data_IF_019425800710
#
_entry.id   IF_019425800710
#
_cell.length_a   1.000
_cell.length_b   1.000
_cell.length_c   1.000
_cell.angle_alpha   90.00
_cell.angle_beta   90.00
_cell.angle_gamma   90.00
#
_symmetry.space_group_name_H-M   'P 1'
#
loop_
_entity.id
_entity.type
_entity.pdbx_description
1 polymer ?
#
# COMPACT_ATOMS: atom_id res chain seq x y z
N UNK A 1 1.41 11.66 -8.67
CA UNK A 1 2.93 11.54 -8.18
C UNK A 1 3.11 10.43 -8.34
N UNK A 2 2.17 9.14 -7.98
CA UNK A 2 1.76 7.86 -8.44
C UNK A 2 0.76 6.94 -9.27
N UNK A 3 -0.16 7.71 -10.17
CA UNK A 3 -1.03 7.40 -11.19
C UNK A 3 -0.62 8.47 -12.35
N UNK A 4 -1.01 9.53 -12.61
CA UNK A 4 -1.30 10.37 -13.64
C UNK A 4 0.49 10.70 -14.39
N UNK A 5 1.55 11.35 -13.21
CA UNK A 5 2.88 11.90 -13.10
C UNK A 5 3.33 10.83 -12.15
N UNK A 6 4.19 9.37 -12.77
CA UNK A 6 5.15 8.71 -12.12
C UNK A 6 6.27 8.88 -11.86
N UNK A 7 6.54 9.56 -10.76
CA UNK A 7 7.87 10.11 -10.30
C UNK A 7 8.67 9.13 -10.11
N UNK A 8 9.95 9.02 -10.77
CA UNK A 8 10.78 8.23 -10.97
C UNK A 8 11.49 7.49 -9.60
N UNK A 9 11.46 8.59 -8.78
CA UNK A 9 11.95 8.40 -7.25
C UNK A 9 11.23 8.02 -6.57
N UNK A 10 10.53 8.72 -6.65
CA UNK A 10 8.79 7.42 -5.33
C UNK A 10 9.06 6.38 -6.06
N UNK A 11 8.62 6.03 -7.57
CA UNK A 11 8.49 4.73 -7.93
C UNK A 11 9.68 3.83 -7.62
N UNK A 12 10.88 3.94 -7.83
CA UNK A 12 12.41 3.08 -7.00
C UNK A 12 12.02 3.00 -5.76
N UNK A 13 11.47 3.85 -5.07
CA UNK A 13 11.24 3.65 -3.69
C UNK A 13 10.57 3.20 -3.10
N UNK A 14 9.30 2.69 -3.30
CA UNK A 14 8.29 2.07 -2.67
C UNK A 14 8.55 0.78 -3.50
N UNK A 15 9.03 0.47 -4.36
CA UNK A 15 9.16 -0.98 -5.34
C UNK A 15 10.07 -1.26 -4.11
N UNK A 16 11.49 -0.56 -3.82
CA UNK A 16 12.59 -1.64 -3.12
C UNK A 16 12.21 -1.74 -1.53
N UNK A 17 11.73 -0.67 -0.51
CA UNK A 17 11.65 -0.42 0.27
C UNK A 17 10.30 -0.08 0.82
N UNK A 18 9.34 -0.95 0.33
CA UNK A 18 7.77 -1.68 0.70
C UNK A 18 7.08 -2.96 -0.02
N UNK A 19 6.35 -3.01 0.71
CA UNK A 19 5.62 -4.28 0.51
C UNK A 19 4.57 -4.48 -0.52
N UNK A 20 4.10 -2.74 -1.54
CA UNK A 20 3.74 -1.99 -2.56
C UNK A 20 4.08 -3.53 -3.61
N UNK A 21 4.80 -3.55 -4.26
CA UNK A 21 4.87 -4.86 -5.03
C UNK A 21 4.56 -6.07 -5.07
N UNK A 22 4.39 -6.21 -3.14
CA UNK A 22 3.87 -7.50 -2.78
C UNK A 22 2.51 -8.20 -3.31
N UNK A 23 2.29 -9.14 -3.17
CA UNK A 23 1.25 -9.86 -3.80
C UNK A 23 0.19 -10.22 -2.50
N UNK A 24 -1.29 -10.20 -2.65
CA UNK A 24 -2.67 -10.50 -2.17
C UNK A 24 -3.45 -11.02 -2.44
N UNK A 25 -3.40 -12.10 -1.07
CA UNK A 25 -4.87 -13.33 -2.05
C UNK A 25 -6.27 -12.75 -1.77
N UNK A 26 -6.64 -12.55 -2.83
CA UNK A 26 -8.17 -12.24 -2.74
C UNK A 26 -9.30 -13.65 -2.67
N UNK A 27 -10.15 -13.51 -1.55
CA UNK A 27 -11.00 -14.38 -1.25
C UNK A 27 -12.52 -14.03 -1.61
N UNK A 28 -13.66 -14.67 -1.77
CA UNK A 28 -14.74 -14.67 -2.19
C UNK A 28 -15.53 -14.01 -0.38
N UNK A 29 -16.25 -12.82 -0.69
CA UNK A 29 -17.34 -12.93 0.53
C UNK A 29 -18.41 -11.99 -0.04
N UNK A 30 -19.76 -12.71 -0.18
CA UNK A 30 -20.90 -12.59 -0.15
C UNK A 30 -20.88 -11.51 -1.76
N UNK A 31 -20.02 -12.69 -2.70
CA UNK A 31 -20.38 -12.54 -4.04
C UNK A 31 -19.32 -11.64 -4.72
N UNK A 32 -18.37 -10.92 -3.74
CA UNK A 32 -17.39 -10.41 -4.47
C UNK A 32 -16.04 -10.19 -3.28
N UNK A 33 -14.78 -9.88 -4.09
CA UNK A 33 -14.14 -9.83 -3.18
C UNK A 33 -13.57 -9.28 -2.12
N UNK A 34 -12.38 -10.03 -1.12
CA UNK A 34 -11.85 -8.79 0.25
C UNK A 34 -10.15 -9.50 0.25
N UNK A 35 -9.66 -8.33 0.67
CA UNK A 35 -8.03 -8.79 0.73
C UNK A 35 -7.96 -10.27 1.82
N UNK A 36 -7.16 -11.00 1.90
CA UNK A 36 -7.20 -12.29 2.63
C UNK A 36 -5.61 -11.69 3.67
N UNK A 37 -4.90 -12.63 2.59
CA UNK A 37 -3.19 -12.22 3.27
C UNK A 37 -2.29 -11.92 2.19
N UNK A 38 -1.03 -11.40 2.64
CA UNK A 38 -0.08 -12.06 1.85
C UNK A 38 0.41 -12.86 0.99
N UNK A 39 0.47 -13.49 -0.06
CA UNK A 39 0.17 -14.86 -0.62
C UNK A 39 1.76 -15.06 -0.60
N UNK A 40 2.23 -16.26 0.02
CA UNK A 40 3.41 -16.91 0.99
C UNK A 40 4.28 -18.03 -0.61
N UNK A 41 5.22 -18.28 -0.65
CA UNK A 41 6.34 -19.18 -1.11
C UNK A 41 5.45 -20.48 -0.96
N UNK A 42 4.87 -21.31 0.30
CA UNK A 42 4.21 -22.05 0.90
C UNK A 42 2.81 -22.85 -0.25
N UNK A 43 2.51 -21.59 -0.70
CA UNK A 43 1.29 -21.59 -1.27
C UNK A 43 1.40 -22.44 -2.71
N UNK A 44 2.50 -22.26 -3.51
CA UNK A 44 2.74 -22.57 -4.80
C UNK A 44 3.56 -24.07 -4.19
N UNK A 45 3.30 -25.03 -5.59
CA UNK A 45 3.70 -25.79 -5.86
C UNK A 45 5.36 -26.28 -5.39
N UNK A 46 5.99 -26.70 -4.72
CA UNK A 46 7.49 -27.10 -4.34
C UNK A 46 7.91 -25.70 -3.57
N UNK A 47 6.68 -25.15 -3.34
CA UNK A 47 7.53 -23.91 -2.50
C UNK A 47 8.36 -22.76 -3.29
N UNK A 48 8.09 -22.35 -4.50
CA UNK A 48 8.94 -21.71 -4.99
C UNK A 48 10.64 -22.22 -4.88
N UNK A 49 10.85 -23.39 -4.70
CA UNK A 49 12.35 -23.89 -4.25
C UNK A 49 12.86 -23.07 -3.01
N UNK A 50 11.84 -23.20 -1.87
CA UNK A 50 12.15 -22.20 -0.63
C UNK A 50 11.91 -23.90 0.12
N UNK A 51 12.91 -24.45 0.89
CA UNK A 51 12.21 -25.40 2.04
C UNK A 51 12.47 -24.43 3.04
N UNK A 52 13.21 -23.66 3.44
CA UNK A 52 13.15 -23.04 4.87
C UNK A 52 12.08 -22.19 5.04
N UNK A 53 11.41 -22.39 5.88
CA UNK A 53 10.69 -21.22 6.09
C UNK A 53 9.78 -20.56 5.28
N UNK A 54 9.03 -22.05 4.06
CA UNK A 54 8.20 -21.09 2.80
C UNK A 54 6.57 -20.43 3.38
N UNK A 55 6.89 -20.64 4.37
CA UNK A 55 4.93 -19.79 5.09
C UNK A 55 5.06 -18.50 5.28
N UNK A 56 7.21 -18.36 5.39
CA UNK A 56 7.07 -16.95 5.97
C UNK A 56 8.04 -15.51 5.26
N UNK A 57 7.76 -16.19 3.85
CA UNK A 57 8.01 -15.62 2.32
C UNK A 57 7.67 -15.06 1.43
N UNK A 58 7.33 -14.02 1.46
CA UNK A 58 6.49 -13.54 0.47
C UNK A 58 6.51 -12.90 -1.07
N UNK A 59 5.33 -13.22 -1.96
CA UNK A 59 5.24 -13.04 -3.36
C UNK A 59 5.37 -11.73 -3.93
N UNK A 60 6.20 -11.38 -4.62
CA UNK A 60 6.15 -9.99 -5.77
C UNK A 60 6.38 -10.82 -7.31
N UNK A 61 6.02 -10.20 -8.51
CA UNK A 61 6.20 -10.31 -9.89
C UNK A 61 7.61 -9.68 -10.21
N UNK A 62 8.23 -10.68 -10.87
CA UNK A 62 9.56 -10.13 -11.74
C UNK A 62 8.76 -9.11 -13.19
N UNK A 63 9.27 -7.98 -13.18
CA UNK A 63 8.92 -7.03 -14.06
C UNK A 63 9.19 -7.69 -15.30
N UNK A 64 10.62 -8.26 -15.61
CA UNK A 64 10.69 -8.81 -17.05
C UNK A 64 9.92 -10.04 -17.67
N UNK A 65 10.05 -10.90 -16.81
CA UNK A 65 9.55 -12.36 -17.09
C UNK A 65 7.75 -12.35 -16.96
N UNK A 66 7.22 -11.94 -16.11
CA UNK A 66 5.87 -11.35 -15.26
C UNK A 66 5.89 -12.84 -14.33
N UNK A 67 6.65 -13.29 -13.78
CA UNK A 67 7.04 -14.71 -13.18
C UNK A 67 6.71 -14.18 -11.72
N UNK A 68 5.84 -14.95 -10.91
CA UNK A 68 6.03 -15.45 -9.44
C UNK A 68 7.24 -15.96 -8.73
N UNK A 69 7.79 -14.78 -7.82
CA UNK A 69 8.91 -15.17 -7.54
C UNK A 69 8.90 -14.44 -5.74
N UNK A 70 9.90 -15.20 -5.18
CA UNK A 70 10.35 -14.99 -3.56
C UNK A 70 11.52 -14.06 -3.95
N UNK A 71 11.31 -12.35 -3.72
CA UNK A 71 12.42 -12.21 -3.50
C UNK A 71 13.11 -11.68 -2.56
N UNK A 72 14.40 -11.25 -1.79
CA UNK A 72 15.23 -11.75 -0.50
C UNK A 72 14.81 -10.78 0.31
N UNK A 73 15.15 -10.99 1.94
CA UNK A 73 14.71 -10.18 2.87
C UNK A 73 13.12 -10.01 3.35
N UNK A 74 12.64 -11.14 2.96
CA UNK A 74 11.40 -11.51 4.31
C UNK A 74 11.82 -12.38 5.01
N UNK A 75 11.09 -12.31 6.56
CA UNK A 75 10.86 -13.03 7.63
C UNK A 75 11.65 -14.22 7.51
N UNK A 76 10.78 -14.88 6.76
CA UNK A 76 11.57 -16.33 6.94
C UNK A 76 13.19 -16.03 6.22
N UNK A 77 13.56 -15.12 5.54
CA UNK A 77 15.13 -16.11 5.52
C UNK A 77 15.92 -15.19 6.69
N UNK A 78 15.15 -15.18 7.84
CA UNK A 78 16.10 -14.05 8.75
C UNK A 78 16.38 -15.43 9.92
N UNK A 79 15.82 -16.89 9.91
CA UNK A 79 16.27 -17.58 10.97
C UNK A 79 15.98 -19.04 9.81
N UNK A 80 16.66 -19.83 10.52
CA UNK A 80 16.86 -21.40 9.99
C UNK A 80 17.77 -21.56 8.37
N UNK A 81 18.27 -20.28 7.75
CA UNK A 81 18.99 -19.53 6.54
C UNK A 81 20.20 -18.35 7.05
N UNK A 82 21.08 -18.22 6.06
CA UNK A 82 21.78 -17.11 6.08
C UNK A 82 21.80 -16.64 4.85
N UNK A 83 22.33 -15.00 5.05
CA UNK A 83 22.94 -14.50 3.59
C UNK A 83 21.81 -13.84 2.77
N UNK A 84 20.42 -13.95 2.96
CA UNK A 84 19.43 -14.25 1.79
C UNK A 84 18.39 -12.95 2.70
N UNK A 85 18.64 -12.48 4.02
CA UNK A 85 17.85 -11.40 5.10
C UNK A 85 18.27 -10.38 4.74
N UNK A 86 18.28 -9.22 3.71
CA UNK A 86 18.76 -8.32 2.70
C UNK A 86 17.17 -7.40 2.14
N UNK A 87 18.03 -6.21 1.67
CA UNK A 87 17.24 -5.61 0.90
C UNK A 87 17.66 -5.13 -0.57
N UNK A 88 19.04 -6.28 -0.88
CA UNK A 88 19.07 -6.44 -2.19
C UNK A 88 17.64 -6.71 -3.44
N UNK A 89 17.94 -6.13 -4.37
CA UNK A 89 17.08 -6.57 -5.50
C UNK A 89 17.68 -7.63 -6.26
N UNK A 90 17.31 -9.10 -5.44
CA UNK A 90 17.70 -10.34 -5.99
C UNK A 90 16.29 -11.31 -5.78
N UNK A 91 16.60 -12.13 -6.31
CA UNK A 91 15.67 -13.35 -5.88
C UNK A 91 16.28 -14.16 -4.67
N UNK A 92 15.39 -15.17 -4.04
CA UNK A 92 15.82 -16.69 -3.21
C UNK A 92 17.26 -16.94 -3.62
N UNK A 93 17.63 -17.26 -5.54
CA UNK A 93 18.92 -18.09 -6.17
C UNK A 93 20.02 -16.57 -6.38
N UNK A 94 19.98 -15.67 -5.81
CA UNK A 94 20.91 -14.58 -5.94
C UNK A 94 20.80 -14.11 -7.73
N UNK A 95 19.97 -14.46 -8.19
CA UNK A 95 19.72 -13.65 -9.22
C UNK A 95 18.77 -12.49 -9.58
N UNK A 96 19.39 -11.52 -10.60
CA UNK A 96 18.76 -9.94 -10.10
C UNK A 96 17.72 -10.16 -10.26
N UNK A 97 16.68 -9.06 -9.81
CA UNK A 97 14.95 -9.12 -9.84
C UNK A 97 14.72 -7.49 -10.29
N UNK A 98 13.78 -7.14 -10.71
CA UNK A 98 13.24 -6.05 -10.49
C UNK A 98 11.53 -6.58 -10.61
N UNK A 99 11.25 -5.72 -9.27
CA UNK A 99 9.73 -6.22 -8.77
C UNK A 99 8.77 -5.55 -9.34
N UNK A 100 7.71 -5.56 -10.23
CA UNK A 100 6.59 -5.07 -10.55
C UNK A 100 6.12 -4.37 -9.53
N UNK A 101 5.70 -2.86 -9.95
CA UNK A 101 4.68 -2.27 -9.04
C UNK A 101 3.28 -2.37 -9.75
N UNK A 102 2.22 -2.81 -8.95
CA UNK A 102 0.85 -2.91 -9.68
C UNK A 102 0.69 -3.68 -10.80
N UNK A 103 -0.94 -4.41 -10.82
CA UNK A 103 -0.95 -5.57 -11.86
C UNK A 103 -1.77 -4.70 -13.31
N UNK A 104 -1.85 -3.35 -13.20
CA UNK A 104 -2.17 -2.57 -14.29
C UNK A 104 -1.34 -3.11 -15.40
N UNK A 105 -2.13 -3.35 -16.55
CA UNK A 105 -1.31 -3.93 -17.92
C UNK A 105 -0.92 -5.31 -17.57
N UNK A 106 -0.92 -5.78 -16.54
CA UNK A 106 -0.31 -7.55 -17.00
C UNK A 106 -1.59 -8.23 -15.76
N UNK A 107 -2.27 -7.57 -15.66
CA UNK A 107 -3.32 -8.61 -15.01
C UNK A 107 -4.33 -9.12 -15.82
N UNK A 108 -5.25 -10.43 -15.17
CA UNK A 108 -6.07 -11.72 -16.56
C UNK A 108 -7.38 -10.83 -16.30
N UNK A 109 -7.38 -10.36 -15.42
CA UNK A 109 -9.35 -9.32 -15.13
C UNK A 109 -9.02 -8.49 -14.14
N UNK A 110 -10.14 -7.56 -14.03
CA UNK A 110 -10.61 -6.51 -12.86
C UNK A 110 -11.77 -7.69 -12.31
N UNK A 111 -12.00 -7.19 -10.82
CA UNK A 111 -12.31 -7.58 -10.06
C UNK A 111 -13.01 -6.89 -8.98
N UNK A 112 -13.98 -6.74 -8.34
CA UNK A 112 -14.40 -6.27 -7.45
C UNK A 112 -14.01 -6.43 -6.22
N UNK A 113 -13.74 -5.29 -5.62
CA UNK A 113 -12.95 -5.73 -4.07
C UNK A 113 -13.75 -4.63 -2.95
N UNK A 114 -14.31 -5.29 -1.81
CA UNK A 114 -14.96 -4.54 -0.81
C UNK A 114 -14.12 -4.25 0.02
N UNK A 115 -14.08 -2.69 0.06
CA UNK A 115 -13.40 -1.74 1.74
C UNK A 115 -14.27 -1.41 2.50
N UNK A 116 -13.52 -1.80 3.55
CA UNK A 116 -14.02 -1.16 5.15
C UNK A 116 -14.56 0.45 5.03
N UNK A 117 -15.57 0.79 5.48
CA UNK A 117 -15.51 2.56 5.73
C UNK A 117 -16.34 2.56 6.83
N UNK A 118 -15.77 3.56 7.78
CA UNK A 118 -15.95 4.17 9.12
C UNK A 118 -16.22 5.41 8.97
N UNK A 119 -16.23 6.18 8.15
CA UNK A 119 -16.63 7.75 8.96
C UNK A 119 -17.96 8.57 8.08
N UNK A 120 -18.69 7.14 8.01
CA UNK A 120 -20.41 7.10 7.78
C UNK A 120 -20.92 7.34 9.26
N UNK A 121 -19.99 6.80 10.56
CA UNK A 121 -20.43 6.97 12.02
C UNK A 121 -19.38 7.59 12.85
N UNK A 122 -19.80 8.65 13.43
CA UNK A 122 -19.31 8.92 14.55
C UNK A 122 -20.07 9.46 15.73
N UNK A 123 -19.58 9.24 16.45
CA UNK A 123 -19.80 9.70 18.35
C UNK A 123 -19.14 10.65 18.77
N UNK A 124 -19.77 11.31 19.78
CA UNK A 124 -18.67 12.70 20.69
C UNK A 124 -18.93 13.83 19.70
N UNK A 125 -19.98 13.97 19.14
CA UNK A 125 -20.34 15.35 17.91
C UNK A 125 -19.07 15.52 16.91
N UNK A 126 -18.26 14.43 16.42
CA UNK A 126 -17.70 14.37 15.46
C UNK A 126 -18.65 14.39 14.16
N UNK A 127 -17.70 15.12 13.07
CA UNK A 127 -18.45 15.13 11.64
C UNK A 127 -18.42 13.29 11.06
N UNK A 128 -19.51 12.97 10.22
CA UNK A 128 -19.58 12.00 9.80
C UNK A 128 -20.01 11.96 8.14
N UNK A 129 -19.77 11.27 7.10
CA UNK A 129 -20.15 11.63 5.72
C UNK A 129 -20.54 10.40 5.19
N UNK A 130 -22.11 10.68 4.68
CA UNK A 130 -23.10 9.71 3.88
C UNK A 130 -22.45 8.47 2.90
N UNK A 131 -22.12 7.79 3.52
CA UNK A 131 -21.73 7.05 2.58
C UNK A 131 -21.80 5.26 3.13
N UNK A 132 -21.53 3.86 2.53
CA UNK A 132 -21.84 2.56 2.39
C UNK A 132 -20.55 2.46 3.75
N UNK A 133 -21.25 1.35 4.64
CA UNK A 133 -19.96 0.30 5.49
C UNK A 133 -19.04 -0.09 4.38
N UNK A 134 -19.50 -0.46 3.20
CA UNK A 134 -18.37 -0.57 2.18
C UNK A 134 -18.37 -0.30 1.36
N UNK A 135 -17.39 0.24 0.24
CA UNK A 135 -17.17 0.39 -0.40
C UNK A 135 -16.39 -0.36 -1.62
N UNK A 136 -17.22 -0.79 -2.64
CA UNK A 136 -16.98 -1.32 -3.96
C UNK A 136 -15.28 -0.71 -4.60
N UNK A 137 -14.33 -1.33 -5.12
CA UNK A 137 -13.26 -1.02 -5.71
C UNK A 137 -12.75 -1.82 -6.97
N UNK A 138 -13.33 -1.62 -7.89
CA UNK A 138 -12.59 -2.41 -9.06
C UNK A 138 -10.98 -2.38 -9.38
N UNK A 139 -9.97 -3.63 -9.51
CA UNK A 139 -9.13 -3.80 -8.87
C UNK A 139 -8.63 -4.83 -10.12
N UNK A 140 -7.29 -4.82 -10.45
CA UNK A 140 -6.53 -5.17 -11.09
C UNK A 140 -6.25 -6.74 -10.65
N UNK A 141 -6.62 -7.68 -11.30
CA UNK A 141 -6.13 -9.17 -10.68
C UNK A 141 -5.85 -10.38 -11.45
N UNK A 142 -4.53 -10.89 -11.03
CA UNK A 142 -3.73 -12.05 -11.57
C UNK A 142 -4.60 -13.53 -10.91
N UNK A 143 -4.78 -14.26 -12.14
CA UNK A 143 -4.80 -15.19 -11.59
C UNK A 143 -3.54 -16.32 -11.62
N UNK A 144 -3.80 -17.39 -10.42
CA UNK A 144 -2.35 -18.42 -9.77
C UNK A 144 -2.90 -19.29 -9.31
N UNK A 145 -1.90 -20.06 -9.91
CA UNK A 145 -2.05 -21.50 -9.89
C UNK A 145 -1.28 -21.82 -8.77
N UNK A 146 -2.06 -22.37 -7.29
CA UNK A 146 -1.47 -22.73 -6.02
C UNK A 146 -1.59 -24.30 -5.76
N UNK A 147 -1.21 -24.93 -4.80
CA UNK A 147 -1.02 -26.20 -4.02
C UNK A 147 -2.71 -26.60 -4.16
N UNK A 148 -3.27 -25.51 -3.78
CA UNK A 148 -5.09 -25.56 -3.25
C UNK A 148 -5.74 -25.27 -4.46
N UNK A 149 -5.05 -25.07 -5.65
CA UNK A 149 -6.29 -24.94 -6.83
C UNK A 149 -5.89 -23.39 -7.16
N UNK A 150 -6.31 -22.83 -8.22
CA UNK A 150 -6.63 -21.30 -8.35
C UNK A 150 -6.61 -20.36 -7.47
N UNK A 151 -6.17 -19.37 -7.43
CA UNK A 151 -6.61 -18.03 -6.66
C UNK A 151 -6.52 -16.91 -7.24
N UNK A 152 -6.90 -15.93 -7.33
CA UNK A 152 -6.74 -14.26 -7.39
C UNK A 152 -6.03 -13.51 -6.73
N UNK A 153 -5.33 -13.07 -6.94
CA UNK A 153 -3.89 -11.94 -6.22
C UNK A 153 -4.25 -10.53 -7.07
N UNK A 154 -3.59 -9.52 -6.40
CA UNK A 154 -3.50 -8.14 -6.74
C UNK A 154 -2.36 -7.67 -5.75
N UNK A 155 -1.84 -6.82 -6.26
CA UNK A 155 -0.50 -6.44 -5.54
C UNK A 155 -1.35 -5.56 -4.19
N UNK A 156 -0.59 -5.13 -3.77
CA UNK A 156 -0.54 -4.06 -1.72
C UNK A 156 -0.88 -2.33 -2.53
N UNK A 157 0.29 -2.29 -3.64
CA UNK A 157 -0.39 -1.46 -4.49
C UNK A 157 -1.19 -0.58 -5.01
N UNK A 158 -1.96 -1.81 -6.11
CA UNK A 158 -3.61 -1.71 -6.36
C UNK A 158 -4.32 -1.48 -5.23
N UNK A 159 -3.98 -2.34 -4.21
CA UNK A 159 -5.40 -2.06 -2.97
C UNK A 159 -5.07 -0.52 -2.40
N UNK A 160 -4.04 -0.36 -2.18
CA UNK A 160 -3.67 0.86 -1.54
C UNK A 160 -4.30 1.96 -2.54
N UNK A 161 -4.04 1.99 -3.83
CA UNK A 161 -4.87 3.09 -4.60
C UNK A 161 -6.19 3.50 -4.46
N UNK A 162 -6.45 1.66 -4.51
CA UNK A 162 -8.19 1.52 -5.18
C UNK A 162 -8.77 2.10 -3.61
N UNK A 163 -8.27 2.11 -2.41
CA UNK A 163 -8.97 2.01 -0.52
C UNK A 163 -8.65 3.93 -0.58
N UNK A 164 -7.55 4.67 -1.43
CA UNK A 164 -8.02 5.61 -0.70
C UNK A 164 -8.46 6.47 -1.96
N UNK A 165 -9.30 6.02 -3.46
CA UNK A 165 -9.94 5.84 -4.56
C UNK A 165 -9.61 6.47 -5.31
N UNK A 166 -8.62 6.43 -5.64
CA UNK A 166 -7.61 6.56 -6.71
C UNK A 166 -8.01 5.98 -7.86
N UNK A 167 -9.09 5.84 -8.97
CA UNK A 167 -9.12 5.10 -9.99
C UNK A 167 -8.21 4.75 -10.88
N UNK A 168 -7.65 3.40 -10.84
CA UNK A 168 -6.72 3.62 -12.13
C UNK A 168 -7.47 3.62 -13.89
N UNK A 169 -8.42 3.71 -13.64
CA UNK A 169 -9.47 3.68 -14.97
C UNK A 169 -10.45 2.09 -15.01
N UNK A 170 -10.42 1.81 -13.71
CA UNK A 170 -11.28 0.25 -13.64
C UNK A 170 -12.91 0.97 -13.28
N UNK A 171 -12.89 1.52 -12.22
CA UNK A 171 -14.24 2.69 -11.71
C UNK A 171 -14.42 1.71 -10.22
N UNK A 172 -15.86 2.10 -10.08
CA UNK A 172 -16.24 1.66 -8.98
C UNK A 172 -17.41 2.49 -8.73
N UNK A 173 -18.00 2.16 -7.22
CA UNK A 173 -18.59 3.24 -6.93
C UNK A 173 -17.77 4.48 -5.50
N UNK A 174 -18.57 5.41 -5.46
CA UNK A 174 -17.65 6.23 -4.23
C UNK A 174 -16.48 7.01 -4.62
N UNK A 175 -16.55 6.85 -6.08
CA UNK A 175 -14.78 7.43 -6.75
C UNK A 175 -15.10 8.98 -7.24
N UNK A 176 -13.82 9.61 -6.98
CA UNK A 176 -14.03 11.26 -7.38
C UNK A 176 -13.25 11.14 -8.21
N UNK A 177 -14.27 11.99 -9.11
CA UNK A 177 -14.21 12.46 -10.78
C UNK A 177 -12.78 14.10 -10.00
N UNK A 178 -12.60 14.80 -9.02
CA UNK A 178 -11.49 15.75 -8.78
C UNK A 178 -11.41 15.86 -7.07
N UNK A 179 -10.52 16.78 -6.77
CA UNK A 179 -10.74 16.96 -5.69
C UNK A 179 -11.70 17.40 -4.49
N UNK A 180 -12.69 18.02 -5.35
CA UNK A 180 -14.14 18.73 -4.86
C UNK A 180 -14.99 17.86 -4.74
N UNK A 181 -15.33 16.69 -4.59
CA UNK A 181 -16.56 15.64 -4.72
C UNK A 181 -15.95 15.00 -3.26
N UNK A 182 -17.24 15.02 -3.12
CA UNK A 182 -17.32 14.64 -1.91
C UNK A 182 -17.44 12.63 -1.45
N UNK A 183 -16.36 12.40 -1.56
CA UNK A 183 -16.00 11.02 -1.80
C UNK A 183 -14.81 10.40 -0.86
N UNK A 184 -15.17 9.17 -0.42
CA UNK A 184 -14.08 9.05 0.47
C UNK A 184 -12.15 9.42 0.23
N UNK A 185 -11.82 9.59 1.14
CA UNK A 185 -10.49 10.61 1.48
C UNK A 185 -10.11 11.47 0.07
N UNK A 186 -10.85 12.26 -0.71
CA UNK A 186 -10.81 13.26 -0.78
C UNK A 186 -10.58 14.59 0.14
N UNK A 187 -10.12 15.85 -0.68
CA UNK A 187 -9.69 17.07 0.02
C UNK A 187 -10.87 17.41 0.74
N UNK A 188 -12.03 17.39 -0.38
CA UNK A 188 -13.14 17.65 -0.10
C UNK A 188 -14.15 17.03 0.78
N UNK A 189 -14.02 15.75 0.82
CA UNK A 189 -14.72 15.03 2.20
C UNK A 189 -13.77 15.17 3.92
N UNK A 190 -12.01 15.36 3.46
CA UNK A 190 -11.12 15.77 4.56
C UNK A 190 -11.74 16.80 5.19
N UNK A 191 -11.94 18.16 4.46
CA UNK A 191 -12.94 18.95 4.75
C UNK A 191 -13.88 19.23 5.54
N UNK A 192 -14.82 18.48 5.18
CA UNK A 192 -16.55 17.88 5.70
C UNK A 192 -15.40 17.55 7.06
N UNK A 193 -14.82 16.45 7.05
CA UNK A 193 -13.97 15.82 8.49
C UNK A 193 -13.44 16.62 9.75
N UNK A 194 -12.81 17.43 8.81
CA UNK A 194 -11.90 17.87 9.39
C UNK A 194 -11.90 19.14 10.29
N UNK A 195 -12.52 19.85 9.21
CA UNK A 195 -12.68 21.38 8.82
C UNK A 195 -11.65 22.55 8.43
N UNK A 196 -10.40 21.51 8.12
CA UNK A 196 -9.35 21.85 7.25
C UNK A 196 -10.07 22.13 6.06
N UNK A 197 -9.64 23.23 5.25
CA UNK A 197 -10.21 24.16 4.04
C UNK A 197 -9.03 22.69 3.04
N UNK A 198 -9.82 22.52 2.01
CA UNK A 198 -9.50 21.64 0.78
C UNK A 198 -8.67 21.97 0.07
N UNK A 199 -8.70 23.66 0.51
CA UNK A 199 -7.16 23.88 -0.65
C UNK A 199 -5.88 24.33 0.05
N UNK A 200 -5.59 24.67 1.42
CA UNK A 200 -4.47 23.78 2.25
C UNK A 200 -4.47 23.00 2.50
N UNK A 201 -5.01 21.65 2.35
CA UNK A 201 -4.62 20.52 2.52
C UNK A 201 -3.87 19.66 1.03
N UNK A 202 -4.92 20.32 -0.04
CA UNK A 202 -3.87 20.21 -1.78
C UNK A 202 -2.89 20.91 -1.65
N UNK A 203 -2.82 21.94 -1.17
CA UNK A 203 -1.22 22.65 -0.94
C UNK A 203 -0.11 22.58 -0.42
N UNK A 204 -0.17 21.70 0.87
CA UNK A 204 0.40 21.45 1.83
C UNK A 204 1.01 19.91 1.04
N UNK A 205 0.35 19.19 0.71
CA UNK A 205 0.20 17.86 0.27
C UNK A 205 1.29 18.15 -1.31
N UNK A 206 0.41 18.74 -2.01
CA UNK A 206 1.66 18.97 -3.05
C UNK A 206 3.01 19.56 -2.65
N UNK A 207 3.22 20.52 -2.11
CA UNK A 207 4.38 21.38 -1.39
C UNK A 207 5.24 19.98 -1.04
N UNK A 208 4.96 19.27 0.33
CA UNK A 208 5.71 17.94 0.93
C UNK A 208 5.98 17.33 -0.35
N UNK A 209 5.25 16.65 -1.48
CA UNK A 209 5.69 15.80 -2.18
C UNK A 209 6.38 16.51 -3.51
N UNK A 210 6.08 17.44 -3.77
CA UNK A 210 6.98 18.33 -4.62
C UNK A 210 8.83 18.28 -3.77
N UNK A 211 8.82 18.61 -2.69
CA UNK A 211 10.05 19.13 -2.43
C UNK A 211 10.74 17.69 -1.97
N UNK A 212 10.04 16.74 -1.27
CA UNK A 212 10.69 15.30 -1.42
C UNK A 212 10.93 15.08 -2.68
N UNK A 213 10.12 14.61 -3.63
CA UNK A 213 10.41 14.89 -5.33
C UNK A 213 12.38 15.28 -5.13
N UNK A 214 12.06 16.76 -4.72
CA UNK A 214 13.34 17.55 -5.57
C UNK A 214 14.35 17.47 -4.64
N UNK A 215 14.40 16.60 -3.62
CA UNK A 215 15.57 16.70 -2.91
C UNK A 215 15.69 15.00 -2.03
N UNK A 216 15.33 13.88 -2.84
CA UNK A 216 14.98 12.50 -2.66
C UNK A 216 14.78 12.56 -1.07
N UNK A 217 13.95 13.13 -0.85
CA UNK A 217 13.59 12.41 0.35
C UNK A 217 13.23 13.32 1.46
N UNK A 218 13.63 14.48 1.07
CA UNK A 218 14.08 15.74 2.52
C UNK A 218 12.57 16.01 3.00
N UNK A 219 11.26 15.63 3.63
CA UNK A 219 10.33 15.71 3.90
C UNK A 219 9.91 15.52 4.96
N UNK A 220 9.86 15.96 5.93
CA UNK A 220 9.45 14.90 7.49
C UNK A 220 8.39 15.26 8.12
N UNK A 221 7.50 14.49 8.97
CA UNK A 221 6.66 14.71 10.08
C UNK A 221 7.36 14.55 11.20
N UNK A 222 6.94 15.48 11.95
CA UNK A 222 7.33 16.18 13.42
C UNK A 222 6.03 15.41 14.15
N UNK A 223 5.57 14.01 14.76
CA UNK A 223 4.66 14.07 15.76
C UNK A 223 4.73 13.56 16.97
N UNK A 224 3.41 13.50 17.43
CA UNK A 224 4.07 13.20 19.54
C UNK A 224 2.41 12.55 19.56
N UNK A 225 2.24 12.81 21.04
CA UNK A 225 1.45 12.42 21.73
C UNK A 225 0.25 13.04 21.58
N UNK A 226 -0.42 13.82 20.93
CA UNK A 226 -1.80 14.94 20.52
C UNK A 226 -2.09 13.51 19.42
N UNK A 227 -1.11 12.61 18.35
CA UNK A 227 -1.67 11.83 17.78
C UNK A 227 -2.15 10.90 17.61
N UNK A 228 -1.41 10.12 18.93
CA UNK A 228 -0.68 8.77 19.39
C UNK A 228 -1.95 8.69 20.72
N UNK A 229 -2.26 9.24 21.70
CA UNK A 229 -3.18 9.06 22.73
C UNK A 229 -4.60 9.10 22.52
N UNK A 230 -4.78 8.61 21.26
CA UNK A 230 -6.39 8.62 20.64
C UNK A 230 -6.44 6.65 20.42
N UNK A 231 -7.67 6.51 20.72
CA UNK A 231 -8.04 4.78 20.63
C UNK A 231 -7.65 4.47 19.02
N UNK A 232 -7.47 5.10 17.89
CA UNK A 232 -7.32 4.97 17.12
C UNK A 232 -5.90 5.53 16.41
N UNK A 233 -5.18 5.52 16.99
CA UNK A 233 -3.59 6.45 17.05
C UNK A 233 -2.98 5.57 16.23
N UNK A 234 -2.99 4.05 15.79
CA UNK A 234 -2.52 3.42 14.55
C UNK A 234 -3.20 4.18 13.15
N UNK A 235 -4.72 4.23 12.56
CA UNK A 235 -5.30 5.35 11.76
C UNK A 235 -4.22 6.54 11.79
N UNK A 236 -3.90 7.27 12.73
CA UNK A 236 -3.41 8.50 12.57
C UNK A 236 -2.05 8.72 12.04
N UNK A 237 -1.44 7.38 12.75
CA UNK A 237 0.02 7.08 12.22
C UNK A 237 0.18 6.32 11.04
N UNK A 238 -0.30 5.73 10.90
CA UNK A 238 -0.24 4.94 8.93
C UNK A 238 -0.90 6.30 8.39
N UNK A 239 -1.86 7.14 8.50
CA UNK A 239 -1.72 8.28 7.37
C UNK A 239 -0.72 8.61 7.37
N UNK A 240 0.18 9.17 8.68
CA UNK A 240 1.31 10.18 8.17
C UNK A 240 2.91 9.35 7.35
N UNK A 241 2.40 8.27 7.85
CA UNK A 241 3.43 6.72 7.27
C UNK A 241 3.60 6.69 5.90
N UNK A 242 2.33 6.73 5.55
CA UNK A 242 2.16 6.47 4.34
C UNK A 242 2.72 7.65 2.87
N UNK A 243 1.89 8.69 3.46
CA UNK A 243 2.97 9.74 3.27
C UNK A 243 3.89 9.94 2.88
N UNK A 244 4.84 9.83 4.30
CA UNK A 244 6.68 9.52 4.33
C UNK A 244 6.74 8.71 2.97
N UNK A 245 6.66 7.24 3.27
CA UNK A 245 6.49 5.97 2.49
C UNK A 245 6.24 6.36 0.83
N UNK A 246 5.27 6.86 0.54
CA UNK A 246 5.28 7.61 -0.98
C UNK A 246 6.10 8.49 -1.23
N UNK A 247 6.43 9.14 -0.56
CA UNK A 247 7.46 10.24 -0.91
C UNK A 247 8.84 10.24 -0.61
N UNK A 248 9.18 8.48 -0.26
CA UNK A 248 10.64 8.11 -0.28
C UNK A 248 11.02 8.90 0.97
N UNK A 249 10.63 9.23 1.91
CA UNK A 249 11.13 9.89 2.98
C UNK A 249 11.86 9.14 4.06
N UNK A 250 11.19 7.84 4.33
CA UNK A 250 12.00 7.52 5.30
C UNK A 250 13.30 6.77 5.01
N UNK A 251 14.00 7.22 5.97
CA UNK A 251 15.50 6.49 6.17
C UNK A 251 16.18 7.33 5.20
N UNK A 252 16.10 8.60 5.26
CA UNK A 252 16.83 9.50 4.19
C UNK A 252 17.32 10.99 5.45
N UNK A 253 18.23 11.39 5.72
CA UNK A 253 18.87 12.75 6.14
C UNK A 253 17.90 14.08 6.02
N UNK A 254 17.36 14.13 6.97
CA UNK A 254 16.52 16.04 7.13
C UNK A 254 14.46 14.89 6.21
N UNK A 255 14.61 13.89 6.27
CA UNK A 255 13.38 13.35 5.95
C UNK A 255 12.85 12.26 7.24
N UNK A 256 11.44 11.78 6.99
CA UNK A 256 10.74 10.87 7.51
C UNK A 256 10.02 11.12 8.48
N UNK A 257 10.05 9.81 9.54
CA UNK A 257 9.24 9.97 10.45
C UNK A 257 9.54 10.23 12.09
N UNK A 258 9.38 11.41 12.32
CA UNK A 258 10.09 11.83 13.91
C UNK A 258 9.10 12.04 14.86
N UNK A 259 9.09 11.01 15.52
CA UNK A 259 8.14 10.65 16.66
C UNK A 259 8.73 10.77 17.67
N UNK A 260 8.15 12.09 18.77
CA UNK A 260 8.85 12.42 20.02
C UNK A 260 7.28 12.38 21.20
N UNK A 261 8.10 11.76 22.25
CA UNK A 261 6.53 10.99 23.46
C UNK A 261 7.48 11.40 24.80
N UNK A 262 7.96 10.23 25.15
CA UNK A 262 8.89 10.26 26.46
C UNK A 262 10.25 10.02 26.19
N UNK A 263 11.09 9.54 27.21
CA UNK A 263 12.72 9.42 26.99
C UNK A 263 12.78 7.86 26.93
N UNK A 264 12.42 7.37 25.87
CA UNK A 264 12.63 5.81 25.55
C UNK A 264 14.03 5.17 24.69
N UNK A 265 15.30 6.38 24.60
CA UNK A 265 15.99 5.95 23.96
C UNK A 265 17.47 6.19 24.70
#
# INVERSE_FOLDING_TARGET
>A
YHRDRQVPYFQDYIRRYTDMPLLVRLVKKDGRYVPERLLRASDFVEGLGEDNNPDWKTIGIDEAGGDPIVPTGSIGFRWGEQGKWNLEEKKADGAPVKLRVGLKGAHDEVVEVLFPYFANTASNGFASTDHPDTLMRRIPAKRMTLKGGEALVSSVYDLMLANYGVDQGFGGEHLASSYDDLEPYTPAWAEAVTTVRRDQIIAVARGFATNAEKTNGKSMVIIGAAMNHWYHMDMNYRGVINLLAMCGCIGQSGGGWSHYVGQEK
#
